data_IF_586971697910
#
_entry.id   IF_586971697910
#
_cell.length_a   1.000
_cell.length_b   1.000
_cell.length_c   1.000
_cell.angle_alpha   90.00
_cell.angle_beta   90.00
_cell.angle_gamma   90.00
#
_symmetry.space_group_name_H-M   'P 1'
#
loop_
_entity.id
_entity.type
_entity.pdbx_description
1 polymer ?
#
# COMPACT_ATOMS: atom_id res chain seq x y z
N UNK A 1 28.76 46.97 20.39
CA UNK A 1 28.23 45.86 19.46
C UNK A 1 27.88 44.59 20.66
N UNK A 2 26.34 44.47 21.03
CA UNK A 2 26.04 44.07 21.94
C UNK A 2 24.99 42.57 21.07
N UNK A 3 25.73 41.84 21.25
CA UNK A 3 24.61 40.09 21.25
C UNK A 3 24.11 40.22 22.21
N UNK A 4 22.57 40.23 21.15
CA UNK A 4 21.08 39.79 21.87
C UNK A 4 21.04 39.03 22.93
N UNK A 5 20.78 38.39 23.84
CA UNK A 5 20.81 37.34 24.86
C UNK A 5 19.24 37.34 24.87
N UNK A 6 18.74 36.10 24.69
CA UNK A 6 16.96 36.01 25.30
C UNK A 6 17.20 35.11 26.54
N UNK A 7 17.13 35.69 27.83
CA UNK A 7 17.05 34.01 28.51
C UNK A 7 15.51 33.62 29.04
N UNK A 8 15.80 32.80 27.62
CA UNK A 8 14.61 31.68 28.10
C UNK A 8 15.27 30.66 27.45
N UNK A 9 14.80 29.07 27.59
CA UNK A 9 14.46 27.71 26.63
C UNK A 9 14.64 27.55 25.89
N UNK A 10 13.55 28.54 25.37
CA UNK A 10 12.58 28.57 23.57
C UNK A 10 12.74 29.42 23.47
N UNK A 11 13.42 29.71 22.25
CA UNK A 11 13.31 30.82 20.94
C UNK A 11 12.17 30.78 20.37
N UNK A 12 11.20 31.47 19.58
CA UNK A 12 10.08 31.09 18.77
C UNK A 12 9.92 32.46 17.90
N UNK A 13 10.73 32.29 16.65
CA UNK A 13 10.72 33.15 15.36
C UNK A 13 9.58 32.72 14.77
N UNK A 14 8.65 34.07 14.68
CA UNK A 14 7.46 33.74 14.25
C UNK A 14 7.71 35.40 12.75
N UNK A 15 6.95 34.81 11.17
CA UNK A 15 7.13 35.33 10.14
C UNK A 15 8.55 35.72 9.37
N UNK A 16 9.70 34.64 10.08
CA UNK A 16 10.77 35.49 9.46
C UNK A 16 10.57 36.02 8.12
N UNK A 17 12.32 36.82 8.37
CA UNK A 17 12.70 38.05 7.29
C UNK A 17 13.85 37.91 7.30
N UNK A 18 14.51 38.23 5.99
CA UNK A 18 15.96 38.06 5.56
C UNK A 18 17.33 38.59 6.62
N UNK A 19 16.28 39.44 7.54
CA UNK A 19 17.32 40.28 8.91
C UNK A 19 17.43 39.20 9.82
N UNK A 20 16.43 38.11 9.93
CA UNK A 20 16.44 37.39 10.95
C UNK A 20 16.95 35.95 10.23
N UNK A 21 18.39 36.06 9.10
CA UNK A 21 18.81 35.14 8.68
C UNK A 21 20.27 35.15 10.07
N UNK A 22 20.97 34.05 10.03
CA UNK A 22 22.46 34.22 10.59
C UNK A 22 22.82 32.87 11.77
N UNK A 23 23.00 33.32 12.65
CA UNK A 23 23.92 31.86 13.63
C UNK A 23 23.38 32.32 14.85
N UNK A 24 22.87 31.29 15.38
CA UNK A 24 21.87 31.50 16.71
C UNK A 24 22.68 30.73 17.85
N UNK A 25 22.87 31.21 18.83
CA UNK A 25 23.94 30.41 19.60
C UNK A 25 23.08 29.91 21.08
N UNK A 26 22.67 28.83 21.52
CA UNK A 26 22.38 28.30 22.79
C UNK A 26 23.31 28.51 23.55
N UNK A 27 23.00 28.69 24.38
CA UNK A 27 24.61 28.64 25.83
C UNK A 27 23.36 28.42 27.15
N UNK A 28 23.82 27.21 27.55
CA UNK A 28 23.95 26.84 28.94
C UNK A 28 24.71 26.82 29.98
N UNK A 29 24.34 27.86 31.03
CA UNK A 29 24.92 27.41 32.11
C UNK A 29 24.88 27.38 33.55
N UNK A 30 25.77 26.84 34.14
CA UNK A 30 25.20 26.15 35.50
C UNK A 30 25.63 27.39 37.00
N UNK A 31 24.81 27.75 37.41
CA UNK A 31 24.59 28.87 38.41
C UNK A 31 26.16 29.18 39.83
N UNK A 32 26.34 27.92 39.90
CA UNK A 32 27.72 27.44 40.87
C UNK A 32 28.64 27.77 40.68
N UNK A 33 28.81 26.96 38.96
CA UNK A 33 30.19 26.40 38.62
C UNK A 33 30.61 26.62 37.34
N UNK A 34 31.31 28.02 37.54
CA UNK A 34 31.90 29.02 35.98
C UNK A 34 31.90 28.05 35.14
N UNK A 35 32.76 26.86 35.44
CA UNK A 35 33.28 26.35 33.92
C UNK A 35 32.28 25.16 33.82
N UNK A 36 31.36 25.06 34.13
CA UNK A 36 30.53 23.63 33.58
C UNK A 36 29.25 24.67 32.79
N UNK A 37 29.28 24.85 31.29
CA UNK A 37 29.08 25.88 30.52
C UNK A 37 28.75 24.78 29.11
N UNK A 38 27.83 24.60 28.37
CA UNK A 38 27.79 24.47 27.04
C UNK A 38 27.16 24.63 26.09
N UNK A 39 27.86 25.22 25.04
CA UNK A 39 26.99 26.19 23.81
C UNK A 39 26.85 25.30 22.57
N UNK A 40 25.90 25.41 21.72
CA UNK A 40 25.19 25.15 20.81
C UNK A 40 25.31 25.93 19.80
N UNK A 41 25.26 26.19 18.81
CA UNK A 41 25.31 27.06 17.58
C UNK A 41 24.73 26.52 16.22
N UNK A 42 23.74 27.05 15.70
CA UNK A 42 22.59 26.51 14.89
C UNK A 42 22.69 27.91 13.29
N UNK A 43 22.42 27.34 12.37
CA UNK A 43 22.52 28.64 11.20
C UNK A 43 21.23 28.42 10.72
N UNK A 44 20.76 29.44 10.59
CA UNK A 44 19.28 30.15 10.24
C UNK A 44 19.81 30.29 9.15
N UNK A 45 19.07 29.82 7.60
CA UNK A 45 18.96 30.15 6.68
C UNK A 45 17.93 30.33 5.98
N UNK A 46 17.37 31.79 5.07
CA UNK A 46 16.08 31.77 4.39
C UNK A 46 15.82 31.37 3.31
N UNK A 47 15.33 30.33 3.02
CA UNK A 47 15.58 29.99 1.55
C UNK A 47 13.95 30.44 0.47
N UNK A 48 14.12 31.29 -0.58
CA UNK A 48 13.50 31.99 -1.23
C UNK A 48 12.84 30.81 -1.95
N UNK A 49 11.40 30.62 -1.98
CA UNK A 49 10.25 29.58 -2.62
C UNK A 49 10.32 29.03 -3.65
N UNK A 50 11.70 30.02 -4.60
CA UNK A 50 12.58 29.29 -6.00
C UNK A 50 13.62 28.45 -5.98
N UNK A 51 13.81 28.93 -5.01
CA UNK A 51 15.50 28.19 -4.49
C UNK A 51 15.26 26.69 -5.25
N UNK A 52 16.05 26.01 -6.04
CA UNK A 52 16.54 24.57 -6.70
C UNK A 52 16.59 23.19 -5.64
N UNK A 53 16.73 23.94 -4.33
CA UNK A 53 16.79 22.63 -3.41
C UNK A 53 15.15 22.01 -3.06
N UNK A 54 14.06 23.11 -2.89
CA UNK A 54 12.78 22.82 -2.67
C UNK A 54 12.15 22.28 -4.02
N UNK A 55 12.68 22.34 -5.09
CA UNK A 55 11.82 22.23 -6.16
C UNK A 55 12.76 20.70 -6.49
N UNK A 56 13.75 20.68 -5.97
CA UNK A 56 14.92 19.05 -5.96
C UNK A 56 14.02 18.19 -5.08
N UNK A 57 13.46 18.94 -3.58
CA UNK A 57 13.15 17.96 -2.95
C UNK A 57 11.67 17.51 -2.62
N UNK A 58 10.82 18.54 -3.79
CA UNK A 58 9.46 17.96 -3.75
C UNK A 58 9.54 16.94 -4.76
N UNK A 59 10.16 16.81 -5.86
CA UNK A 59 10.84 16.69 -7.60
C UNK A 59 11.28 15.20 -7.08
N UNK A 60 12.43 14.86 -5.86
CA UNK A 60 12.62 13.91 -5.32
C UNK A 60 11.79 12.54 -4.28
N UNK A 61 10.67 13.73 -3.76
CA UNK A 61 9.45 13.18 -3.09
C UNK A 61 8.59 12.84 -4.12
N UNK A 62 8.74 13.17 -5.06
CA UNK A 62 7.14 12.70 -6.41
C UNK A 62 8.17 11.48 -7.27
N UNK A 63 9.01 11.22 -7.86
CA UNK A 63 10.18 10.31 -7.96
C UNK A 63 10.20 9.04 -7.31
N UNK A 64 10.43 9.35 -5.49
CA UNK A 64 10.10 8.41 -4.67
C UNK A 64 8.40 7.62 -4.53
N UNK A 65 7.56 8.46 -4.97
CA UNK A 65 6.17 7.98 -4.79
C UNK A 65 6.00 7.20 -6.21
N UNK A 66 6.42 7.97 -7.04
CA UNK A 66 6.07 7.17 -8.00
C UNK A 66 6.71 5.90 -8.34
N UNK A 67 7.95 5.70 -7.98
CA UNK A 67 8.70 4.63 -8.03
C UNK A 67 7.75 3.24 -6.88
N UNK A 68 7.61 3.63 -5.55
CA UNK A 68 6.52 2.69 -5.18
C UNK A 68 5.91 2.55 -6.09
N UNK A 69 4.43 3.36 -5.91
CA UNK A 69 3.38 2.96 -6.78
C UNK A 69 3.94 2.02 -8.33
N UNK A 70 4.47 2.12 -8.70
CA UNK A 70 5.04 1.08 -10.21
C UNK A 70 5.37 -0.25 -9.49
N UNK A 71 6.17 0.24 -8.56
CA UNK A 71 6.74 -1.57 -7.41
C UNK A 71 5.39 -2.01 -6.89
N UNK A 72 4.45 -1.49 -6.08
CA UNK A 72 3.48 -2.09 -6.16
C UNK A 72 2.46 -2.67 -6.57
N UNK A 73 2.18 -1.92 -7.68
CA UNK A 73 1.19 -2.25 -9.11
C UNK A 73 2.26 -3.36 -9.82
N UNK A 74 3.50 -3.79 -10.01
CA UNK A 74 4.30 -5.37 -10.35
C UNK A 74 3.86 -6.36 -9.66
N UNK A 75 3.93 -6.18 -8.48
CA UNK A 75 4.02 -7.06 -7.29
C UNK A 75 2.16 -7.61 -7.31
N UNK A 76 1.57 -6.62 -7.36
CA UNK A 76 0.22 -7.16 -7.16
C UNK A 76 -0.32 -8.17 -8.55
N UNK A 77 0.00 -7.38 -9.82
CA UNK A 77 0.26 -8.48 -11.20
C UNK A 77 0.80 -9.97 -10.88
N UNK A 78 2.30 -9.83 -10.69
CA UNK A 78 2.97 -10.82 -10.40
C UNK A 78 2.21 -11.58 -9.15
N UNK A 79 1.36 -11.58 -8.18
CA UNK A 79 1.26 -12.22 -7.44
C UNK A 79 -0.45 -12.76 -7.60
N UNK A 80 -0.88 -12.07 -8.40
CA UNK A 80 -2.24 -11.81 -9.08
C UNK A 80 -2.15 -13.24 -9.80
N UNK A 81 -0.82 -13.13 -11.51
CA UNK A 81 -0.73 -14.15 -12.40
C UNK A 81 0.02 -15.36 -11.29
N UNK A 82 0.72 -15.60 -10.25
CA UNK A 82 1.03 -16.71 -9.59
C UNK A 82 0.07 -17.25 -9.15
N UNK A 83 -0.82 -16.90 -8.66
CA UNK A 83 -2.37 -17.33 -8.07
C UNK A 83 -3.48 -18.01 -9.23
N UNK A 84 -3.16 -17.27 -9.97
CA UNK A 84 -3.85 -17.61 -11.49
C UNK A 84 -3.23 -18.89 -11.87
N UNK A 85 -2.04 -18.79 -11.57
CA UNK A 85 -1.48 -20.30 -12.41
C UNK A 85 -1.90 -21.30 -11.18
N UNK A 86 -1.73 -21.27 -10.10
CA UNK A 86 -1.64 -22.13 -9.01
C UNK A 86 -3.14 -22.60 -9.06
N UNK A 87 -3.83 -21.83 -9.07
CA UNK A 87 -5.56 -22.12 -9.52
C UNK A 87 -6.06 -22.90 -11.01
N UNK A 88 -4.97 -22.75 -11.94
CA UNK A 88 -5.27 -23.89 -13.08
C UNK A 88 -4.65 -24.61 -12.81
N UNK A 89 -3.38 -25.12 -12.11
CA UNK A 89 -2.76 -26.48 -12.00
C UNK A 89 -3.26 -27.30 -11.26
N UNK A 90 -4.05 -26.70 -9.55
CA UNK A 90 -4.71 -27.55 -9.18
C UNK A 90 -6.36 -28.42 -9.54
N UNK A 91 -7.15 -27.15 -10.79
CA UNK A 91 -8.05 -27.61 -11.58
C UNK A 91 -7.63 -28.20 -12.39
N UNK A 92 -6.47 -28.45 -13.16
CA UNK A 92 -5.92 -29.60 -13.78
C UNK A 92 -5.54 -30.79 -13.53
N UNK A 93 -4.61 -30.83 -12.19
CA UNK A 93 -4.44 -32.00 -11.58
C UNK A 93 -5.78 -32.79 -11.30
N UNK A 94 -6.92 -32.40 -10.93
CA UNK A 94 -8.19 -32.90 -11.19
C UNK A 94 -8.58 -33.48 -11.63
N UNK A 95 -8.29 -34.96 -12.36
CA UNK A 95 -8.64 -35.57 -13.60
C UNK A 95 -10.55 -35.41 -14.24
N UNK A 96 -10.48 -35.79 -15.22
CA UNK A 96 -11.88 -35.87 -15.21
C UNK A 96 -13.18 -36.06 -14.04
N UNK A 97 -14.02 -35.39 -13.93
CA UNK A 97 -14.82 -36.19 -13.23
C UNK A 97 -15.53 -36.91 -13.95
N UNK A 98 -15.30 -38.43 -13.29
CA UNK A 98 -15.90 -39.13 -14.44
C UNK A 98 -17.68 -39.35 -13.89
N UNK A 99 -17.79 -38.80 -14.47
CA UNK A 99 -19.55 -39.19 -14.08
C UNK A 99 -20.44 -39.83 -14.03
N UNK A 100 -19.72 -40.64 -15.00
CA UNK A 100 -20.14 -42.47 -15.47
C UNK A 100 -20.90 -43.04 -14.62
N UNK A 101 -20.04 -42.87 -12.94
CA UNK A 101 -21.06 -43.57 -11.95
C UNK A 101 -22.35 -42.18 -11.14
N UNK A 102 -23.17 -42.86 -12.19
CA UNK A 102 -24.47 -43.47 -12.01
C UNK A 102 -24.62 -44.47 -11.11
N UNK A 103 -24.66 -44.04 -9.84
CA UNK A 103 -25.31 -45.54 -9.04
C UNK A 103 -26.67 -45.58 -9.18
N UNK A 104 -26.67 -46.80 -9.63
CA UNK A 104 -28.32 -47.35 -9.74
C UNK A 104 -29.03 -47.26 -8.54
N UNK A 105 -29.81 -46.58 -8.12
CA UNK A 105 -30.75 -46.54 -7.10
C UNK A 105 -31.22 -47.78 -6.92
N UNK A 106 -30.54 -48.27 -5.77
CA UNK A 106 -30.53 -49.73 -5.44
C UNK A 106 -32.38 -50.13 -4.38
N UNK A 107 -33.11 -49.47 -4.97
CA UNK A 107 -33.94 -50.13 -4.30
C UNK A 107 -35.84 -49.48 -5.17
N UNK A 108 -36.50 -50.41 -5.54
CA UNK A 108 -37.71 -50.48 -5.16
C UNK A 108 -38.43 -51.69 -6.26
N UNK A 109 -38.32 -52.80 -5.96
CA UNK A 109 -39.21 -53.61 -5.40
C UNK A 109 -40.50 -53.66 -6.65
N UNK A 110 -40.48 -54.84 -7.57
CA UNK A 110 -41.51 -55.47 -8.81
C UNK A 110 -42.66 -54.94 -8.10
N UNK A 111 -43.24 -54.46 -9.19
CA UNK A 111 -45.09 -54.83 -9.68
C UNK A 111 -45.60 -54.24 -10.40
N UNK A 112 -45.79 -54.31 -11.70
CA UNK A 112 -46.89 -53.82 -12.61
C UNK A 112 -46.22 -52.69 -13.67
N UNK A 113 -46.66 -52.36 -14.68
CA UNK A 113 -48.09 -53.03 -15.45
C UNK A 113 -47.40 -52.65 -17.28
N UNK A 114 -47.47 -53.39 -18.09
CA UNK A 114 -48.50 -53.82 -19.11
C UNK A 114 -48.85 -52.52 -19.86
N UNK A 115 -48.81 -53.34 -20.91
CA UNK A 115 -48.99 -52.49 -22.40
C UNK A 115 -49.87 -51.33 -22.59
N UNK A 116 -49.77 -49.97 -23.25
CA UNK A 116 -50.53 -49.22 -24.15
C UNK A 116 -50.22 -49.04 -25.19
N UNK A 117 -50.75 -49.66 -25.89
CA UNK A 117 -50.95 -49.35 -27.39
C UNK A 117 -52.34 -48.59 -27.66
N UNK A 118 -52.12 -46.86 -27.89
CA UNK A 118 -52.80 -46.27 -28.63
C UNK A 118 -51.91 -44.73 -29.50
N UNK A 119 -51.95 -44.92 -30.23
CA UNK A 119 -53.00 -44.80 -31.53
C UNK A 119 -51.93 -44.64 -32.94
N UNK A 120 -52.75 -45.21 -33.66
CA UNK A 120 -53.91 -45.00 -34.75
C UNK A 120 -53.44 -44.46 -36.08
N UNK A 121 -53.27 -44.83 -37.28
CA UNK A 121 -53.58 -43.88 -38.57
C UNK A 121 -53.55 -45.04 -39.84
N UNK A 122 -54.91 -45.68 -40.20
CA UNK A 122 -55.69 -46.08 -41.32
C UNK A 122 -54.68 -46.28 -42.78
N UNK A 123 -54.85 -47.52 -43.67
CA UNK A 123 -56.36 -47.43 -44.06
C UNK A 123 -57.36 -49.24 -44.63
N UNK A 124 -58.68 -49.29 -44.51
CA UNK A 124 -59.49 -50.60 -45.18
C UNK A 124 -59.52 -50.49 -47.13
N UNK A 125 -58.54 -52.14 -46.75
CA UNK A 125 -59.11 -52.36 -48.22
C UNK A 125 -58.39 -53.75 -48.17
#
# INVERSE_FOLDING_TARGET
>A
GNDWILPSSTLTLKKMSALDEGQYTCMVKHPSVASLSKKRTISITLLPKDAAWYETTNGRLWLITLAVAVSLLVFIVAVSVFFCRRAKRIRTNKGPIDDHSQKKPIYKTSAESLPSTCADNQPLV
#
